data_IF_204809015657
#
_entry.id   IF_204809015657
#
_cell.length_a   1.000
_cell.length_b   1.000
_cell.length_c   1.000
_cell.angle_alpha   90.00
_cell.angle_beta   90.00
_cell.angle_gamma   90.00
#
_symmetry.space_group_name_H-M   'P 1'
#
loop_
_entity.id
_entity.type
_entity.pdbx_description
1 polymer ?
#
# COMPACT_ATOMS: atom_id res chain seq x y z
N UNK A 1 15.57 4.79 32.66
CA UNK A 1 16.87 4.27 31.45
C UNK A 1 16.24 3.09 30.79
N UNK A 2 15.68 3.39 29.93
CA UNK A 2 15.53 2.56 28.36
C UNK A 2 17.28 1.39 28.25
N UNK A 3 16.96 0.29 28.59
CA UNK A 3 17.92 -0.89 28.45
C UNK A 3 18.24 -0.78 26.87
N UNK A 4 19.34 -0.49 26.04
CA UNK A 4 19.45 -1.04 24.38
C UNK A 4 20.03 -1.90 24.66
N UNK A 5 19.25 -3.16 24.01
CA UNK A 5 19.77 -4.86 23.76
C UNK A 5 21.03 -4.28 23.06
N UNK A 6 22.42 -4.78 22.95
CA UNK A 6 23.23 -5.18 21.83
C UNK A 6 22.82 -5.46 20.51
N UNK A 7 21.91 -6.21 20.09
CA UNK A 7 21.34 -6.33 18.67
C UNK A 7 21.10 -4.90 17.99
N UNK A 8 20.14 -3.69 18.72
CA UNK A 8 19.97 -2.79 18.44
C UNK A 8 21.30 -1.45 17.86
N UNK A 9 22.21 -1.77 18.74
CA UNK A 9 23.46 -1.21 18.74
C UNK A 9 24.01 -1.27 17.51
N UNK A 10 24.59 -2.40 16.74
CA UNK A 10 24.77 -2.81 15.80
C UNK A 10 24.40 -2.19 14.84
N UNK A 11 23.05 -1.84 14.62
CA UNK A 11 22.24 -1.20 13.82
C UNK A 11 22.68 0.12 13.90
N UNK A 12 22.48 1.24 14.30
CA UNK A 12 23.18 2.36 14.86
C UNK A 12 24.01 2.21 13.64
N UNK A 13 25.37 1.85 13.96
CA UNK A 13 26.58 1.52 13.23
C UNK A 13 26.35 1.70 11.70
N UNK A 14 25.58 0.98 10.99
CA UNK A 14 25.22 1.11 9.81
C UNK A 14 25.21 2.07 9.04
N UNK A 15 26.35 2.55 8.53
CA UNK A 15 26.08 4.00 7.98
C UNK A 15 25.72 4.07 6.08
N UNK A 16 25.87 3.03 5.86
CA UNK A 16 24.67 2.71 4.37
C UNK A 16 23.48 2.80 4.66
N UNK A 17 22.83 4.17 3.56
CA UNK A 17 21.77 4.38 3.72
C UNK A 17 20.81 3.25 2.26
N UNK A 18 20.08 2.28 2.51
CA UNK A 18 19.46 1.39 1.30
C UNK A 18 18.12 2.41 0.88
N UNK A 19 18.13 1.93 0.05
CA UNK A 19 16.80 2.78 -1.10
C UNK A 19 15.56 2.37 -0.56
N UNK A 20 15.22 1.80 -0.04
CA UNK A 20 14.15 1.01 0.73
C UNK A 20 14.12 2.54 1.94
N UNK A 21 15.11 2.34 2.66
CA UNK A 21 15.26 3.20 3.88
C UNK A 21 14.69 4.48 3.47
N UNK A 22 15.77 5.53 2.58
CA UNK A 22 15.54 5.95 1.91
C UNK A 22 13.58 6.61 1.52
N UNK A 23 13.07 5.83 0.40
CA UNK A 23 11.87 5.78 0.17
C UNK A 23 10.91 5.41 1.88
N UNK A 24 10.91 5.27 2.54
CA UNK A 24 10.11 4.79 3.96
C UNK A 24 10.55 6.01 4.52
N UNK A 25 11.62 6.61 4.46
CA UNK A 25 11.49 7.80 5.33
C UNK A 25 11.13 9.16 4.42
N UNK A 26 11.23 9.09 3.35
CA UNK A 26 10.36 9.99 2.15
C UNK A 26 8.61 10.07 2.46
N UNK A 27 8.40 8.50 2.32
CA UNK A 27 6.94 8.46 2.83
C UNK A 27 6.29 8.57 3.75
N UNK A 28 7.37 8.54 4.75
CA UNK A 28 7.13 9.01 6.09
C UNK A 28 6.50 10.05 6.58
N UNK A 29 7.31 12.05 5.39
CA UNK A 29 7.04 12.83 5.60
C UNK A 29 6.13 12.98 4.73
N UNK A 30 5.87 12.51 3.67
CA UNK A 30 4.46 12.53 2.62
C UNK A 30 3.20 12.54 2.62
N UNK A 31 2.93 11.31 3.92
CA UNK A 31 1.73 10.82 3.95
C UNK A 31 1.04 11.77 5.17
N UNK A 32 -0.16 11.85 5.11
CA UNK A 32 -0.54 12.74 5.89
C UNK A 32 -0.91 11.59 6.99
N UNK A 33 -0.05 11.23 8.15
CA UNK A 33 -0.59 10.11 8.81
C UNK A 33 -1.82 10.58 9.57
N UNK A 34 -2.01 11.40 10.25
CA UNK A 34 -2.65 11.86 11.47
C UNK A 34 -3.86 11.62 10.67
N UNK A 35 -3.94 12.45 9.66
CA UNK A 35 -5.60 12.68 9.08
C UNK A 35 -6.12 11.84 8.68
N UNK A 36 -4.77 10.17 8.53
CA UNK A 36 -5.46 9.11 8.12
C UNK A 36 -6.26 8.10 9.29
N UNK A 37 -5.14 8.25 10.02
CA UNK A 37 -5.61 7.03 11.51
C UNK A 37 -7.07 8.14 12.12
N UNK A 38 -7.10 9.17 11.72
CA UNK A 38 -7.98 9.87 12.23
C UNK A 38 -9.61 9.43 11.64
N UNK A 39 -9.33 9.39 10.30
CA UNK A 39 -10.40 8.48 9.53
C UNK A 39 -10.70 7.47 9.76
N UNK A 40 -9.58 6.50 10.08
CA UNK A 40 -9.84 4.94 10.13
C UNK A 40 -10.40 5.16 11.87
N UNK A 41 -9.92 5.53 12.25
CA UNK A 41 -10.16 5.27 13.69
C UNK A 41 -11.60 5.80 14.29
N UNK A 42 -11.96 6.18 13.51
CA UNK A 42 -13.84 6.73 13.86
C UNK A 42 -14.85 5.63 13.60
N UNK A 43 -14.02 4.40 12.94
CA UNK A 43 -14.96 3.01 12.34
C UNK A 43 -14.17 2.18 13.25
N UNK A 44 -12.96 2.12 14.22
CA UNK A 44 -12.11 1.12 14.46
C UNK A 44 -13.56 0.22 16.02
N UNK A 45 -13.50 -0.63 15.90
CA UNK A 45 -14.15 -0.90 17.05
C UNK A 45 -13.38 -0.85 18.46
N UNK A 46 -14.37 -0.43 19.15
CA UNK A 46 -13.63 -0.75 20.97
C UNK A 46 -13.55 -1.95 21.06
N UNK A 47 -12.87 -1.96 21.80
CA UNK A 47 -12.30 -3.24 22.78
C UNK A 47 -12.26 -3.51 24.09
N UNK A 48 -13.78 -3.83 24.68
CA UNK A 48 -14.00 -3.79 25.63
C UNK A 48 -13.21 -4.96 26.78
N UNK A 49 -12.95 -5.82 26.45
CA UNK A 49 -12.37 -7.32 26.71
C UNK A 49 -11.60 -7.60 25.93
N UNK A 50 -10.49 -8.65 26.70
CA UNK A 50 -9.16 -9.31 25.85
C UNK A 50 -8.01 -8.43 25.53
N UNK A 51 -7.58 -8.89 24.61
CA UNK A 51 -5.82 -8.30 24.31
C UNK A 51 -6.57 -7.07 23.24
N UNK A 52 -5.31 -6.45 23.55
CA UNK A 52 -5.54 -4.78 22.88
C UNK A 52 -5.37 -4.93 21.70
N UNK A 53 -5.83 -4.34 20.36
CA UNK A 53 -5.92 -5.06 19.11
C UNK A 53 -4.86 -3.94 18.90
N UNK A 54 -3.64 -3.75 17.78
CA UNK A 54 -2.50 -2.94 17.45
C UNK A 54 -3.33 -2.10 16.57
N UNK A 55 -2.61 -0.56 17.17
CA UNK A 55 -2.68 0.66 16.54
C UNK A 55 -2.92 0.66 15.75
N UNK A 56 -4.15 1.67 15.11
CA UNK A 56 -4.37 1.82 13.47
C UNK A 56 -3.31 2.69 12.98
N UNK A 57 -2.29 3.24 13.54
CA UNK A 57 -1.31 4.06 12.68
C UNK A 57 0.09 2.61 12.42
N UNK A 58 0.05 1.66 13.19
CA UNK A 58 0.96 0.92 13.04
C UNK A 58 0.38 -0.42 12.06
N UNK A 59 -0.97 -0.56 11.98
CA UNK A 59 -1.64 -1.23 11.02
C UNK A 59 -1.66 -0.83 9.99
N UNK A 60 -2.09 0.51 9.72
CA UNK A 60 -1.95 1.35 8.54
C UNK A 60 -0.66 1.85 7.75
N UNK A 61 0.08 1.41 8.43
CA UNK A 61 1.94 1.65 7.87
C UNK A 61 2.09 0.25 7.34
N UNK A 62 1.90 -1.07 7.80
CA UNK A 62 1.72 -2.04 7.72
C UNK A 62 0.84 -2.63 6.13
N UNK A 63 -0.07 -2.14 5.94
CA UNK A 63 -0.81 -2.24 4.97
C UNK A 63 -0.22 -1.16 3.90
N UNK A 64 0.18 0.06 4.09
CA UNK A 64 0.84 0.59 2.83
C UNK A 64 2.29 0.48 2.58
N UNK A 65 2.97 -0.55 3.27
CA UNK A 65 3.63 -1.03 2.62
C UNK A 65 3.74 -2.55 2.22
N UNK A 66 2.93 -3.43 2.39
CA UNK A 66 2.47 -4.36 1.94
C UNK A 66 1.92 -3.98 0.12
N UNK A 67 1.27 -2.34 0.16
CA UNK A 67 0.80 -1.91 -1.20
C UNK A 67 2.04 -1.59 -2.03
N UNK A 68 3.03 -0.97 -1.21
CA UNK A 68 4.29 -0.52 -1.52
C UNK A 68 5.57 -1.56 -2.41
N UNK A 69 5.35 -2.89 -1.11
CA UNK A 69 6.42 -3.66 -1.83
C UNK A 69 5.86 -5.19 -2.38
N UNK A 70 4.37 -5.27 -2.95
CA UNK A 70 3.61 -6.13 -3.30
C UNK A 70 3.96 -7.68 -2.41
N UNK A 71 3.26 -7.42 -0.72
CA UNK A 71 3.60 -8.09 -0.36
C UNK A 71 2.65 -9.19 0.59
N UNK A 72 2.43 -10.35 -0.05
CA UNK A 72 1.29 -11.14 0.82
C UNK A 72 1.21 -10.40 1.98
N UNK A 73 0.29 -11.17 2.66
CA UNK A 73 -0.36 -11.15 4.54
C UNK A 73 0.81 -11.91 5.15
N UNK A 74 1.20 -13.47 4.63
CA UNK A 74 2.61 -14.03 5.63
C UNK A 74 3.71 -13.15 5.07
N UNK A 75 3.98 -13.22 3.32
CA UNK A 75 5.20 -12.61 3.41
C UNK A 75 5.13 -11.24 4.01
N UNK A 76 4.41 -10.47 4.54
CA UNK A 76 4.06 -9.26 5.65
C UNK A 76 4.73 -9.95 6.96
N UNK A 77 3.97 -10.53 7.80
CA UNK A 77 4.29 -11.08 8.53
C UNK A 77 6.08 -11.96 8.88
N UNK A 78 6.66 -12.36 7.89
CA UNK A 78 7.75 -12.77 7.53
C UNK A 78 8.82 -11.61 7.48
N UNK A 79 8.58 -10.33 6.86
CA UNK A 79 9.22 -9.55 6.73
C UNK A 79 9.36 -8.17 8.24
N UNK A 80 8.25 -8.92 8.96
CA UNK A 80 8.24 -8.15 10.11
C UNK A 80 9.40 -8.65 10.87
N UNK A 81 9.17 -10.07 10.94
CA UNK A 81 9.95 -10.92 11.87
C UNK A 81 11.28 -10.71 11.31
N UNK A 82 11.79 -10.87 10.23
CA UNK A 82 13.39 -10.33 9.49
C UNK A 82 13.78 -8.91 9.50
N UNK A 83 12.33 -7.81 9.18
CA UNK A 83 13.64 -6.86 9.02
C UNK A 83 13.06 -5.72 9.86
N UNK A 84 14.71 -5.43 10.91
CA UNK A 84 14.50 -4.31 11.46
C UNK A 84 13.71 -3.08 11.12
N UNK A 85 13.81 -2.88 9.49
CA UNK A 85 13.72 -1.64 9.26
C UNK A 85 11.92 -1.73 8.56
N UNK A 86 11.35 -2.52 8.28
CA UNK A 86 10.04 -2.73 8.39
C UNK A 86 9.38 -2.54 10.09
N UNK A 87 9.74 -3.06 10.90
CA UNK A 87 9.47 -2.94 12.39
C UNK A 87 9.94 -1.65 12.62
N UNK A 88 10.74 -0.83 12.48
CA UNK A 88 10.93 0.93 12.54
C UNK A 88 9.94 1.69 12.08
N UNK A 89 9.69 1.25 10.45
CA UNK A 89 8.60 1.79 10.02
C UNK A 89 7.00 2.07 10.28
N UNK A 90 6.98 0.38 10.64
CA UNK A 90 5.36 0.33 11.25
C UNK A 90 5.34 0.85 13.01
N UNK A 91 6.09 1.61 13.41
CA UNK A 91 6.27 2.02 14.95
C UNK A 91 6.16 0.55 15.90
N UNK A 92 6.76 -0.48 15.44
CA UNK A 92 7.16 -1.26 16.52
C UNK A 92 8.29 -1.22 16.88
N UNK A 93 8.66 -1.13 18.24
CA UNK A 93 9.37 -1.39 19.42
C UNK A 93 10.58 -2.53 19.24
N UNK A 94 11.85 -2.10 18.64
CA UNK A 94 12.48 -3.82 18.33
C UNK A 94 12.83 -4.63 19.61
N UNK A 95 12.12 -4.15 21.20
CA UNK A 95 12.30 -5.48 21.99
C UNK A 95 10.85 -5.90 22.12
N UNK A 96 9.44 -5.70 20.64
CA UNK A 96 8.14 -6.06 21.03
C UNK A 96 8.11 -7.32 20.71
N UNK A 97 7.29 -7.95 22.08
CA UNK A 97 7.53 -9.47 22.16
C UNK A 97 5.80 -9.61 21.46
N UNK A 98 5.98 -8.66 20.57
CA UNK A 98 4.43 -9.21 19.70
C UNK A 98 4.37 -8.92 18.54
N UNK A 99 4.41 -9.04 17.48
CA UNK A 99 4.45 -8.72 15.45
C UNK A 99 2.92 -9.28 15.54
N UNK A 100 2.26 -8.49 14.41
CA UNK A 100 0.84 -8.70 13.87
C UNK A 100 0.78 -10.38 13.05
N UNK A 101 0.82 -11.15 13.18
CA UNK A 101 0.54 -12.24 12.55
C UNK A 101 -0.31 -11.76 10.76
N UNK A 102 0.02 -12.85 10.34
CA UNK A 102 -0.87 -12.64 8.71
C UNK A 102 -2.51 -12.81 8.82
N UNK A 103 -3.56 -13.30 9.63
CA UNK A 103 -4.65 -13.30 10.19
C UNK A 103 -5.14 -11.99 10.59
N UNK A 104 -4.20 -11.03 11.40
CA UNK A 104 -4.13 -9.75 12.08
C UNK A 104 -4.61 -8.56 10.75
N UNK A 105 -3.21 -9.34 9.94
CA UNK A 105 -3.19 -8.04 9.07
C UNK A 105 -4.06 -8.21 7.85
N UNK A 106 -4.61 -9.85 7.60
CA UNK A 106 -6.13 -9.76 7.03
C UNK A 106 -7.37 -9.55 7.36
N UNK A 107 -7.35 -9.18 8.58
CA UNK A 107 -8.17 -8.43 9.10
C UNK A 107 -8.36 -6.88 9.22
N UNK A 108 -7.29 -6.78 9.15
CA UNK A 108 -7.45 -4.89 9.07
C UNK A 108 -7.74 -4.58 7.60
N UNK A 109 -7.40 -5.26 6.65
CA UNK A 109 -7.69 -5.47 5.12
C UNK A 109 -9.04 -5.17 5.27
N UNK A 110 -9.84 -6.49 5.48
CA UNK A 110 -11.04 -6.49 5.21
C UNK A 110 -11.92 -5.59 6.30
N UNK A 111 -11.15 -4.84 7.29
CA UNK A 111 -12.05 -4.13 7.85
C UNK A 111 -12.31 -2.84 6.99
N UNK A 112 -11.07 -2.32 6.33
CA UNK A 112 -10.89 -1.34 5.51
C UNK A 112 -11.84 -1.23 4.18
N UNK A 113 -11.76 -2.52 3.63
CA UNK A 113 -13.20 -3.07 2.59
C UNK A 113 -14.18 -2.88 3.28
N UNK A 114 -14.23 -3.43 4.32
CA UNK A 114 -16.11 -3.18 4.94
C UNK A 114 -16.52 -1.73 4.67
N UNK A 115 -15.59 -1.01 5.33
CA UNK A 115 -15.83 0.69 5.81
C UNK A 115 -15.55 1.09 4.18
N UNK A 116 -15.42 0.99 3.49
CA UNK A 116 -14.73 1.42 2.21
C UNK A 116 -13.97 2.77 2.18
N UNK A 117 -13.17 2.47 3.50
CA UNK A 117 -12.03 3.30 3.46
C UNK A 117 -11.05 3.78 2.27
N UNK A 118 -10.64 2.88 1.29
CA UNK A 118 -9.74 3.50 0.51
C UNK A 118 -10.04 4.23 -0.12
N UNK A 119 -11.72 4.30 -0.52
CA UNK A 119 -11.97 5.36 -1.36
C UNK A 119 -11.76 6.80 -0.39
N UNK A 120 -11.85 7.03 0.80
CA UNK A 120 -12.01 8.14 1.97
C UNK A 120 -10.55 8.36 2.06
N UNK A 121 -9.53 7.83 2.20
CA UNK A 121 -8.06 7.72 2.08
C UNK A 121 -7.69 8.65 1.01
N UNK A 122 -7.92 7.95 -0.22
CA UNK A 122 -7.79 8.63 -1.82
C UNK A 122 -8.03 10.16 -1.59
N UNK A 123 -9.59 10.33 -1.23
CA UNK A 123 -10.10 11.67 -1.27
C UNK A 123 -9.53 12.60 -0.59
N UNK A 124 -9.13 12.10 0.62
CA UNK A 124 -8.47 12.80 2.05
C UNK A 124 -6.81 13.36 1.12
N UNK A 125 -6.34 12.34 0.96
CA UNK A 125 -4.81 12.47 -0.08
C UNK A 125 -5.28 13.26 -1.08
N UNK A 126 -6.08 13.45 -2.06
CA UNK A 126 -6.04 14.17 -3.49
C UNK A 126 -5.83 15.67 -2.72
N UNK A 127 -7.30 15.79 -1.79
CA UNK A 127 -7.16 17.23 -1.21
C UNK A 127 -6.37 18.01 -1.04
N UNK A 128 -5.20 16.73 0.17
CA UNK A 128 -4.21 17.63 0.52
C UNK A 128 -2.98 17.89 -0.75
N UNK A 129 -3.03 17.17 -1.78
CA UNK A 129 -2.41 17.42 -3.06
C UNK A 129 -2.77 18.72 -3.73
N UNK A 130 -4.07 18.98 -3.64
CA UNK A 130 -4.71 19.68 -3.97
C UNK A 130 -4.29 21.54 -3.28
N UNK A 131 -4.82 21.62 -2.10
CA UNK A 131 -4.18 22.23 -0.71
C UNK A 131 -2.71 23.14 -1.02
N UNK A 132 -2.01 22.22 -1.03
CA UNK A 132 -0.67 22.38 -1.72
C UNK A 132 -0.02 22.72 -3.20
N UNK A 133 -1.23 22.60 -4.47
CA UNK A 133 -0.96 23.13 -5.08
C UNK A 133 -0.19 22.11 -6.37
N UNK A 134 -0.19 20.81 -5.66
CA UNK A 134 0.82 19.50 -6.01
C UNK A 134 -0.20 18.75 -7.18
N UNK A 135 -1.25 18.70 -7.55
CA UNK A 135 -2.24 17.93 -8.06
C UNK A 135 -1.96 18.30 -9.82
N UNK A 136 -1.57 17.56 -10.56
CA UNK A 136 -1.70 17.58 -11.69
C UNK A 136 -2.60 17.51 -12.05
N UNK A 137 -3.06 18.34 -13.70
CA UNK A 137 -4.66 18.64 -14.17
C UNK A 137 -5.45 16.83 -13.80
N UNK A 138 -6.70 17.45 -13.69
CA UNK A 138 -7.34 15.66 -13.55
C UNK A 138 -6.89 15.13 -15.19
N UNK A 139 -6.49 14.08 -14.58
CA UNK A 139 -5.77 13.25 -16.07
C UNK A 139 -5.40 12.06 -15.48
N UNK A 140 -6.63 10.65 -14.87
CA UNK A 140 -5.79 9.24 -14.56
C UNK A 140 -5.07 8.62 -15.74
N UNK A 141 -3.67 8.58 -15.67
CA UNK A 141 -3.05 7.75 -16.31
C UNK A 141 -2.93 6.54 -15.61
N UNK A 142 -4.36 5.73 -16.49
CA UNK A 142 -4.41 4.32 -16.17
C UNK A 142 -3.55 3.60 -17.15
N UNK A 143 -2.40 2.76 -16.92
CA UNK A 143 -2.02 2.16 -17.78
C UNK A 143 -2.49 0.78 -17.57
N UNK A 144 -3.79 0.27 -18.68
CA UNK A 144 -4.31 -0.34 -18.53
C UNK A 144 -3.50 -2.01 -18.44
N UNK A 145 -3.13 -2.66 -18.04
CA UNK A 145 -1.99 -4.03 -18.36
C UNK A 145 -3.21 -4.56 -19.48
N UNK A 146 -3.00 -4.98 -20.66
CA UNK A 146 -3.51 -6.26 -21.49
C UNK A 146 -3.10 -7.56 -20.98
N UNK A 147 -4.30 -8.25 -20.61
CA UNK A 147 -4.25 -9.66 -20.31
C UNK A 147 -4.38 -10.43 -21.54
N UNK A 148 -3.13 -10.77 -22.23
CA UNK A 148 -3.55 -11.84 -23.40
C UNK A 148 -3.97 -13.03 -23.49
N UNK A 149 -4.92 -13.05 -24.53
CA UNK A 149 -5.80 -14.65 -24.18
C UNK A 149 -5.03 -14.95 -25.48
N UNK A 150 -5.21 -16.98 -25.41
CA UNK A 150 -4.86 -17.35 -26.89
C UNK A 150 -5.49 -16.50 -27.85
N UNK A 151 -5.41 -16.51 -28.69
CA UNK A 151 -6.10 -16.26 -30.01
C UNK A 151 -7.06 -17.76 -31.06
N UNK A 152 -6.34 -18.54 -30.07
CA UNK A 152 -7.27 -20.03 -30.54
C UNK A 152 -8.43 -20.74 -30.14
N UNK A 153 -9.41 -21.13 -31.45
CA UNK A 153 -10.51 -21.48 -30.88
C UNK A 153 -10.32 -23.30 -30.75
N UNK A 154 -9.31 -23.64 -30.55
CA UNK A 154 -9.00 -24.43 -30.25
C UNK A 154 -10.01 -25.13 -28.24
N UNK A 155 -10.68 -24.46 -27.94
CA UNK A 155 -11.89 -24.81 -26.65
C UNK A 155 -12.91 -26.40 -27.20
N UNK A 156 -13.09 -26.43 -25.96
CA UNK A 156 -14.35 -28.00 -26.66
C UNK A 156 -15.55 -26.99 -27.46
N UNK A 157 -16.19 -25.54 -27.18
CA UNK A 157 -16.72 -25.03 -27.98
C UNK A 157 -16.52 -24.55 -29.57
N UNK A 158 -15.43 -24.27 -29.58
CA UNK A 158 -15.01 -24.15 -31.17
C UNK A 158 -15.05 -22.91 -30.74
N UNK A 159 -15.90 -21.80 -29.93
CA UNK A 159 -15.95 -20.65 -30.17
C UNK A 159 -14.53 -19.56 -29.25
N UNK A 160 -14.58 -17.86 -29.71
CA UNK A 160 -13.88 -17.39 -28.98
C UNK A 160 -14.47 -16.95 -27.56
N UNK A 161 -14.30 -16.73 -26.52
CA UNK A 161 -14.39 -16.13 -25.52
C UNK A 161 -15.33 -14.80 -25.72
N UNK A 162 -16.65 -14.98 -25.29
CA UNK A 162 -17.59 -13.47 -25.64
C UNK A 162 -16.98 -12.11 -24.86
N UNK A 163 -16.44 -12.57 -23.68
CA UNK A 163 -15.57 -11.55 -22.94
C UNK A 163 -14.40 -10.47 -23.68
N UNK A 164 -13.73 -11.39 -24.02
CA UNK A 164 -12.66 -11.01 -25.09
C UNK A 164 -12.65 -10.89 -26.09
N UNK A 165 -11.85 -8.66 -26.04
CA UNK A 165 -11.91 -7.93 -27.59
C UNK A 165 -10.43 -8.03 -27.78
N UNK A 166 -11.41 -7.79 -29.50
CA UNK A 166 -9.09 -7.00 -29.71
C UNK A 166 -9.34 -5.43 -29.37
N UNK A 167 -8.21 -5.69 -28.86
CA UNK A 167 -7.47 -4.18 -29.11
C UNK A 167 -5.89 -4.11 -29.20
N UNK A 168 -5.38 -2.78 -30.03
CA UNK A 168 -4.40 -2.28 -30.43
C UNK A 168 -3.35 -1.65 -29.32
N UNK A 169 -1.99 -1.97 -29.25
CA UNK A 169 -1.12 -1.13 -28.67
C UNK A 169 -0.11 -0.62 -29.56
N UNK A 170 -0.14 0.47 -30.02
CA UNK A 170 1.16 0.64 -30.67
C UNK A 170 0.70 0.25 -32.42
N UNK A 171 1.34 -0.65 -32.78
CA UNK A 171 1.25 -1.12 -34.15
C UNK A 171 0.95 -2.79 -34.23
N UNK A 172 0.58 -2.91 -32.71
CA UNK A 172 0.29 -4.69 -32.46
C UNK A 172 -0.86 -4.57 -32.11
N UNK A 173 -1.62 -6.10 -32.73
CA UNK A 173 -3.35 -6.33 -32.17
C UNK A 173 -2.89 -7.04 -30.92
N UNK A 174 -3.64 -7.10 -29.81
CA UNK A 174 -4.52 -7.75 -28.61
C UNK A 174 -5.01 -8.52 -28.85
N UNK A 175 -5.27 -9.45 -28.29
CA UNK A 175 -6.40 -10.49 -28.36
C UNK A 175 -6.95 -10.86 -26.50
N UNK A 176 -7.73 -10.04 -25.61
CA UNK A 176 -7.79 -10.21 -24.51
C UNK A 176 -8.56 -9.38 -23.51
N UNK A 177 -8.36 -9.33 -22.53
CA UNK A 177 -9.42 -8.06 -21.52
C UNK A 177 -8.22 -7.45 -20.80
N UNK A 178 -9.06 -5.90 -21.57
CA UNK A 178 -8.27 -5.21 -20.56
C UNK A 178 -8.30 -5.12 -19.26
N UNK A 179 -7.30 -5.69 -18.12
CA UNK A 179 -7.81 -5.53 -17.04
C UNK A 179 -7.68 -4.24 -15.94
N UNK A 180 -9.26 -4.11 -16.27
CA UNK A 180 -9.69 -2.94 -15.43
C UNK A 180 -10.49 -3.36 -14.32
N UNK A 181 -10.74 -4.55 -14.27
CA UNK A 181 -11.16 -5.11 -13.41
C UNK A 181 -10.34 -5.84 -12.55
N UNK A 182 -9.79 -5.07 -11.68
CA UNK A 182 -8.96 -5.97 -10.21
C UNK A 182 -10.10 -6.40 -9.57
N UNK A 183 -9.85 -7.63 -9.35
CA UNK A 183 -11.22 -8.02 -8.48
C UNK A 183 -10.61 -7.44 -6.80
N UNK A 184 -9.94 -6.48 -6.30
CA UNK A 184 -9.74 -5.77 -5.51
C UNK A 184 -9.71 -4.48 -5.42
N UNK A 185 -10.97 -3.77 -5.90
CA UNK A 185 -10.99 -2.53 -5.84
C UNK A 185 -10.72 -1.52 -4.81
N UNK A 186 -11.04 -1.90 -3.86
CA UNK A 186 -10.02 -1.07 -3.06
C UNK A 186 -8.38 -1.46 -2.26
N UNK A 187 -7.83 -2.45 -2.96
CA UNK A 187 -6.42 -2.63 -3.31
C UNK A 187 -6.09 -1.53 -4.14
N UNK A 188 -6.93 -1.65 -5.28
CA UNK A 188 -6.50 -0.61 -6.33
C UNK A 188 -7.09 1.19 -6.44
N UNK A 189 -7.65 1.62 -5.42
CA UNK A 189 -7.68 2.64 -5.11
C UNK A 189 -6.82 2.77 -4.01
N UNK A 190 -6.40 1.88 -2.93
CA UNK A 190 -5.35 2.23 -2.13
C UNK A 190 -4.05 2.53 -2.73
N UNK A 191 -3.45 1.80 -4.10
CA UNK A 191 -2.53 1.78 -5.07
C UNK A 191 -2.48 3.54 -5.85
N UNK A 192 -3.26 3.90 -6.14
CA UNK A 192 -3.71 5.14 -6.82
C UNK A 192 -3.37 6.08 -5.76
N UNK A 193 -3.61 5.97 -4.64
CA UNK A 193 -3.36 7.37 -3.31
C UNK A 193 -1.76 7.29 -3.52
N UNK A 194 -1.37 6.07 -3.16
CA UNK A 194 -0.05 6.11 -2.59
C UNK A 194 0.94 6.33 -4.02
N UNK A 195 0.31 5.90 -5.15
CA UNK A 195 0.40 6.30 -6.44
C UNK A 195 1.05 7.88 -6.58
N UNK A 196 -0.15 8.75 -6.14
CA UNK A 196 -0.46 10.03 -6.24
C UNK A 196 0.81 10.78 -5.13
N UNK A 197 1.25 10.11 -3.86
CA UNK A 197 1.87 10.47 -3.22
C UNK A 197 3.04 10.01 -3.33
N UNK A 198 3.69 8.89 -3.99
CA UNK A 198 4.99 8.86 -4.55
C UNK A 198 5.36 9.77 -5.47
N UNK A 199 4.62 10.32 -6.59
CA UNK A 199 4.51 11.34 -7.60
C UNK A 199 4.87 12.45 -7.20
N UNK A 200 4.41 12.98 -5.87
CA UNK A 200 4.76 14.23 -5.79
C UNK A 200 5.45 14.68 -4.69
N UNK A 201 6.15 13.08 -4.12
CA UNK A 201 7.62 12.82 -2.68
C UNK A 201 8.74 14.17 -3.34
N UNK A 202 8.72 13.72 -4.70
CA UNK A 202 10.20 14.44 -4.80
C UNK A 202 9.82 16.35 -5.29
N UNK A 203 8.72 16.27 -5.46
CA UNK A 203 8.39 17.69 -5.40
C UNK A 203 8.09 18.62 -4.32
N UNK A 204 7.59 17.81 -3.46
CA UNK A 204 7.30 18.70 -1.96
C UNK A 204 8.55 18.58 -1.22
N UNK A 205 9.57 17.30 -1.39
CA UNK A 205 10.79 17.75 -0.55
C UNK A 205 11.56 18.47 -1.30
N UNK A 206 11.78 19.20 -2.45
CA UNK A 206 12.32 19.78 -3.31
C UNK A 206 11.58 21.35 -2.74
N UNK A 207 10.80 21.57 -2.92
CA UNK A 207 9.58 22.57 -2.49
C UNK A 207 10.39 23.11 -0.93
N UNK A 208 10.72 22.30 0.06
CA UNK A 208 10.59 22.19 1.39
C UNK A 208 12.38 22.35 1.66
N UNK A 209 13.33 21.77 1.44
CA UNK A 209 14.58 21.99 1.28
C UNK A 209 15.08 23.62 0.57
#
# INVERSE_FOLDING_TARGET
MKQTTFASTGFELVTKRTRKREFLEEMNLVVPWTELVALIQSHAPVSKTGRPPFPVSTMLRIHFMQQWFGLSDPAMEEALHDMALFREFALLDAGATRLPDESTILRFRHFLEAHQLAIQMLASVNAKLIDRGLMLKIGTVIDATLIAAPTSTKNSTGERDPEMHQTKKGNQWHFGMKALQAKNTAQLITLFALSNLWMMSKRFLAANG
#
